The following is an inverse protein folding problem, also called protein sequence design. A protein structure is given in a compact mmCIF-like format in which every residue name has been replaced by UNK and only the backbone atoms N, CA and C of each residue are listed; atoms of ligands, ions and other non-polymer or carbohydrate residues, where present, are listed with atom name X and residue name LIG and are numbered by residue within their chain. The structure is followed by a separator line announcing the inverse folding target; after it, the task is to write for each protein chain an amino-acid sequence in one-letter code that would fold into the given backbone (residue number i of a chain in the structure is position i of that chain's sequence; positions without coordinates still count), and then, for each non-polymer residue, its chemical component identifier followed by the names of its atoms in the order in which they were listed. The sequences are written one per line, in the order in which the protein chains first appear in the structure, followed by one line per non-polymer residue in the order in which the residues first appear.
data_IF_699800115965
#
_entry.id   IF_699800115965
#
_cell.length_a   1.000
_cell.length_b   1.000
_cell.length_c   1.000
_cell.angle_alpha   90.00
_cell.angle_beta   90.00
_cell.angle_gamma   90.00
#
_symmetry.space_group_name_H-M   'P 1'
#
loop_
_entity.id
_entity.type
_entity.pdbx_description
1 polymer ?
#
# COMPACT_ATOMS: atom_id res chain seq x y z
N UNK A 1 50.01 15.00 8.80
CA UNK A 1 49.11 16.51 9.62
C UNK A 1 48.00 16.89 8.30
N UNK A 2 46.67 17.00 8.96
CA UNK A 2 45.21 17.03 9.23
C UNK A 2 45.05 18.48 9.35
N UNK A 3 44.65 19.09 8.24
CA UNK A 3 44.32 20.45 8.88
C UNK A 3 43.53 21.31 7.53
N UNK A 4 42.25 21.58 7.04
CA UNK A 4 41.47 21.53 7.89
C UNK A 4 39.79 21.56 7.36
N UNK A 5 39.42 20.27 7.40
CA UNK A 5 38.00 20.12 6.75
C UNK A 5 37.07 21.68 7.28
N UNK A 6 37.09 22.01 8.50
CA UNK A 6 36.96 23.36 8.88
C UNK A 6 36.74 24.64 7.47
N UNK A 7 37.65 24.77 7.36
CA UNK A 7 37.97 25.94 6.58
C UNK A 7 37.06 25.54 5.22
N UNK A 8 36.97 24.85 4.33
CA UNK A 8 36.31 24.48 3.37
C UNK A 8 34.49 24.34 3.79
N UNK A 9 33.91 24.23 4.58
CA UNK A 9 32.50 24.13 5.10
C UNK A 9 32.04 25.74 5.84
N UNK A 10 33.26 26.37 6.13
CA UNK A 10 32.80 27.70 6.69
C UNK A 10 32.65 28.83 5.25
N UNK A 11 33.68 28.74 4.39
CA UNK A 11 33.46 28.80 3.19
C UNK A 11 32.30 28.72 2.23
N UNK A 12 32.22 27.64 2.23
CA UNK A 12 30.62 26.89 1.58
C UNK A 12 29.36 27.61 2.38
N UNK A 13 28.98 27.63 3.65
CA UNK A 13 28.61 28.91 4.61
C UNK A 13 28.40 29.76 4.31
N UNK A 14 29.47 30.53 4.22
CA UNK A 14 29.74 32.13 4.12
C UNK A 14 29.28 32.47 2.48
N UNK A 15 29.31 31.73 1.76
CA UNK A 15 28.55 31.78 0.20
C UNK A 15 27.30 31.63 0.33
N UNK A 16 26.79 30.64 1.07
CA UNK A 16 25.68 30.15 0.34
C UNK A 16 24.70 31.96 1.26
N UNK A 17 25.42 32.29 2.41
CA UNK A 17 24.81 33.75 3.03
C UNK A 17 25.13 34.76 2.04
N UNK A 18 26.16 35.34 1.69
CA UNK A 18 26.56 35.91 0.38
C UNK A 18 25.38 35.84 -0.38
N UNK A 19 25.42 34.54 -1.18
CA UNK A 19 24.00 34.54 -2.27
C UNK A 19 22.71 35.14 -2.02
N UNK A 20 21.91 34.65 -0.05
CA UNK A 20 21.14 35.22 0.04
C UNK A 20 20.87 36.66 0.76
N UNK A 21 21.85 37.13 0.87
CA UNK A 21 22.16 38.81 0.87
C UNK A 21 22.31 39.54 -0.21
N UNK A 22 22.51 39.05 -1.33
CA UNK A 22 22.42 39.71 -2.83
C UNK A 22 20.89 39.48 -3.40
N UNK A 23 20.21 38.34 -3.07
CA UNK A 23 19.50 37.90 -3.44
C UNK A 23 18.07 39.28 -2.65
N UNK A 24 18.74 39.14 -1.65
CA UNK A 24 17.40 39.98 -0.81
C UNK A 24 17.39 41.35 -1.33
N UNK A 25 18.49 42.17 -1.76
CA UNK A 25 19.49 43.04 -1.94
C UNK A 25 18.48 43.47 -3.83
N UNK A 26 18.51 42.53 -4.28
CA UNK A 26 18.24 42.72 -5.60
C UNK A 26 16.76 42.40 -5.52
N UNK A 27 16.03 41.62 -4.95
CA UNK A 27 14.67 42.17 -4.64
C UNK A 27 14.36 43.42 -3.77
N UNK A 28 14.80 43.99 -2.80
CA UNK A 28 14.51 45.38 -2.75
C UNK A 28 14.88 46.16 -3.53
N UNK A 29 15.45 46.28 -5.13
CA UNK A 29 15.66 46.74 -6.00
C UNK A 29 14.53 46.69 -6.73
N UNK A 30 13.20 45.83 -6.94
CA UNK A 30 12.69 45.59 -7.67
C UNK A 30 12.79 44.23 -8.44
N UNK A 31 13.53 43.61 -8.37
CA UNK A 31 13.79 42.68 -9.78
C UNK A 31 12.93 41.36 -9.42
N UNK A 32 12.51 40.63 -10.17
CA UNK A 32 11.18 39.78 -10.11
C UNK A 32 12.54 38.36 -9.46
N UNK A 33 11.91 37.45 -9.18
CA UNK A 33 12.72 36.47 -8.71
C UNK A 33 13.95 35.49 -10.08
N UNK A 34 12.92 35.46 -11.10
CA UNK A 34 13.45 35.43 -12.29
C UNK A 34 14.70 36.05 -12.54
N UNK A 35 14.37 37.48 -12.68
CA UNK A 35 15.82 38.59 -13.20
C UNK A 35 16.83 38.04 -11.87
N UNK A 36 16.53 38.14 -10.80
CA UNK A 36 17.54 37.75 -9.27
C UNK A 36 18.42 36.67 -9.73
N UNK A 37 17.44 35.15 -10.68
CA UNK A 37 18.68 34.30 -10.83
C UNK A 37 19.26 34.06 -12.05
N UNK A 38 18.67 34.89 -12.54
CA UNK A 38 19.59 35.44 -14.25
C UNK A 38 20.83 36.16 -14.09
N UNK A 39 21.02 37.45 -12.72
CA UNK A 39 21.60 38.07 -12.40
C UNK A 39 23.24 37.43 -12.66
N UNK A 40 23.54 38.06 -13.13
CA UNK A 40 25.71 37.73 -13.22
C UNK A 40 26.12 37.33 -12.19
N UNK A 41 26.14 38.42 -11.18
CA UNK A 41 26.69 38.22 -9.71
C UNK A 41 26.28 37.01 -9.42
N UNK A 42 24.72 36.56 -9.17
CA UNK A 42 24.31 35.43 -8.27
C UNK A 42 24.81 34.20 -9.06
N UNK A 43 24.53 34.12 -10.33
CA UNK A 43 25.13 33.14 -10.86
C UNK A 43 26.46 32.63 -10.68
N UNK A 44 27.45 33.55 -10.87
CA UNK A 44 28.93 33.50 -10.42
C UNK A 44 29.33 32.82 -9.13
N UNK A 45 28.04 33.41 -8.27
CA UNK A 45 28.44 32.69 -6.91
C UNK A 45 27.45 31.66 -6.54
N UNK A 46 26.64 31.41 -7.44
CA UNK A 46 26.34 29.96 -7.37
C UNK A 46 27.36 28.72 -8.18
N UNK A 47 27.95 29.44 -8.97
CA UNK A 47 29.06 28.36 -9.41
C UNK A 47 30.50 27.85 -8.86
N UNK A 48 30.18 29.34 -8.15
CA UNK A 48 31.60 28.64 -7.09
C UNK A 48 30.33 28.20 -5.84
N UNK A 49 29.67 28.53 -5.40
CA UNK A 49 29.55 27.72 -4.33
C UNK A 49 29.26 26.04 -4.59
N UNK A 50 28.89 25.89 -6.23
CA UNK A 50 28.82 24.35 -6.64
C UNK A 50 30.09 24.23 -6.60
N UNK A 51 31.32 23.97 -6.87
CA UNK A 51 32.62 23.63 -7.25
C UNK A 51 33.50 23.43 -5.29
N UNK A 52 32.83 24.07 -5.03
CA UNK A 52 33.61 23.95 -3.34
C UNK A 52 32.62 23.29 -2.80
N UNK A 53 31.44 22.85 -2.66
CA UNK A 53 30.44 21.57 -2.41
C UNK A 53 30.87 20.21 -3.47
N UNK A 54 31.32 20.57 -4.20
CA UNK A 54 32.02 19.17 -5.22
C UNK A 54 33.65 18.84 -4.56
N UNK A 55 34.53 19.92 -3.97
CA UNK A 55 35.13 19.37 -3.25
C UNK A 55 35.67 18.87 -1.62
N UNK A 56 34.15 19.82 -1.14
CA UNK A 56 33.75 18.90 0.04
C UNK A 56 33.06 17.48 0.58
N UNK A 57 32.47 17.79 -1.01
CA UNK A 57 31.79 16.07 -1.56
C UNK A 57 32.70 14.72 -2.12
N UNK A 58 33.76 15.51 -2.29
CA UNK A 58 35.52 14.34 -2.76
C UNK A 58 36.17 13.78 -1.39
N UNK A 59 36.23 14.93 -0.72
CA UNK A 59 36.78 14.60 0.97
C UNK A 59 36.04 14.47 1.95
N UNK A 60 35.00 13.76 2.00
CA UNK A 60 34.37 13.23 3.05
C UNK A 60 34.41 11.37 3.22
N UNK A 61 34.82 11.55 4.39
CA UNK A 61 35.38 10.29 4.89
C UNK A 61 34.55 9.35 5.20
N UNK A 62 32.95 9.63 5.27
CA UNK A 62 31.74 9.11 5.59
C UNK A 62 31.11 8.53 4.18
N UNK A 63 32.03 8.52 2.68
CA UNK A 63 31.99 7.68 1.64
C UNK A 63 32.83 6.70 1.91
N UNK A 64 32.85 5.83 2.71
CA UNK A 64 33.85 4.69 3.13
C UNK A 64 32.81 3.44 1.88
N UNK A 65 33.32 3.71 0.70
CA UNK A 65 32.34 2.43 -0.08
C UNK A 65 32.73 1.59 0.39
N UNK A 66 33.89 0.46 1.27
CA UNK A 66 33.52 -0.63 2.13
C UNK A 66 32.53 -0.88 3.34
N UNK A 67 32.13 0.52 3.81
CA UNK A 67 30.64 0.56 4.95
C UNK A 67 29.16 -0.03 3.68
N UNK A 68 29.39 0.62 3.06
CA UNK A 68 28.00 0.56 2.33
C UNK A 68 27.76 -0.54 1.26
N UNK A 69 28.90 -1.60 1.23
CA UNK A 69 28.87 -2.78 0.53
C UNK A 69 29.06 -3.66 1.73
N UNK A 70 29.26 -3.48 3.17
CA UNK A 70 28.98 -4.17 4.00
C UNK A 70 27.35 -4.14 4.61
N UNK A 71 27.05 -2.93 4.89
CA UNK A 71 25.68 -2.70 5.16
C UNK A 71 24.44 -3.05 3.79
N UNK A 72 24.89 -3.09 2.75
CA UNK A 72 24.12 -3.96 1.60
C UNK A 72 24.12 -5.53 1.67
N UNK A 73 25.64 -6.07 2.10
CA UNK A 73 25.68 -7.52 1.97
C UNK A 73 24.61 -8.21 3.09
N UNK A 74 24.80 -7.09 4.44
CA UNK A 74 23.90 -7.61 5.82
C UNK A 74 22.39 -7.31 5.48
N UNK A 75 21.75 -6.40 4.73
CA UNK A 75 20.06 -6.36 4.34
C UNK A 75 20.51 -7.49 3.78
N UNK A 76 20.65 -7.87 2.70
CA UNK A 76 20.33 -9.09 2.00
C UNK A 76 20.25 -10.35 2.29
N UNK A 77 21.50 -10.34 3.61
CA UNK A 77 20.94 -11.64 4.41
C UNK A 77 19.93 -11.56 5.20
N UNK A 78 19.87 -10.42 5.36
CA UNK A 78 18.38 -9.94 6.74
C UNK A 78 17.54 -10.58 5.73
N UNK A 79 17.19 -10.27 4.31
CA UNK A 79 15.96 -10.19 3.68
C UNK A 79 16.01 -11.58 3.41
N UNK A 80 17.13 -12.20 2.90
CA UNK A 80 17.13 -14.07 2.09
C UNK A 80 16.49 -14.53 3.92
N UNK A 81 16.92 -14.33 4.68
CA UNK A 81 16.58 -14.45 5.98
C UNK A 81 15.06 -14.65 6.39
N UNK A 82 14.49 -13.47 6.39
CA UNK A 82 12.75 -13.53 6.61
C UNK A 82 12.37 -13.74 5.27
N UNK A 83 12.72 -14.10 4.17
CA UNK A 83 12.25 -14.81 2.83
C UNK A 83 12.11 -15.91 3.77
N UNK A 84 13.13 -16.80 3.60
CA UNK A 84 13.10 -18.29 4.26
C UNK A 84 12.30 -18.30 5.87
N UNK A 85 12.39 -17.66 6.44
CA UNK A 85 11.04 -18.02 7.69
C UNK A 85 9.73 -17.63 6.84
N UNK A 86 9.34 -16.38 6.40
CA UNK A 86 8.50 -16.63 5.21
C UNK A 86 8.04 -17.60 4.91
N UNK A 87 8.62 -18.07 4.09
CA UNK A 87 8.79 -19.29 3.12
C UNK A 87 8.35 -20.73 4.42
N UNK A 88 9.25 -20.62 5.41
CA UNK A 88 8.68 -21.82 6.15
C UNK A 88 7.26 -21.80 7.07
N UNK A 89 7.09 -20.58 7.37
CA UNK A 89 5.76 -20.17 8.25
C UNK A 89 4.50 -20.50 6.76
N UNK A 90 4.50 -20.07 5.70
CA UNK A 90 4.04 -20.65 4.70
C UNK A 90 3.50 -22.11 4.40
N UNK A 91 4.32 -23.14 4.58
CA UNK A 91 4.94 -24.30 4.59
C UNK A 91 3.91 -24.99 5.75
N UNK A 92 4.35 -24.43 6.86
CA UNK A 92 3.54 -24.79 8.18
C UNK A 92 1.68 -24.57 8.30
N UNK A 93 1.25 -23.40 7.89
CA UNK A 93 0.21 -22.69 7.41
C UNK A 93 -0.85 -23.75 6.52
N UNK A 94 0.01 -24.22 5.15
CA UNK A 94 -0.71 -24.84 4.38
C UNK A 94 -0.76 -26.45 4.67
N UNK A 95 0.15 -27.01 5.44
CA UNK A 95 0.28 -28.48 5.88
C UNK A 95 -0.81 -28.34 7.24
N UNK A 96 -0.77 -27.14 7.83
CA UNK A 96 -2.33 -26.89 9.10
C UNK A 96 -3.67 -27.21 7.79
N UNK A 97 -3.51 -26.11 7.28
CA UNK A 97 -4.69 -26.17 6.45
C UNK A 97 -5.05 -27.84 5.98
N UNK A 98 -4.25 -28.19 5.17
CA UNK A 98 -4.24 -29.58 4.50
C UNK A 98 -4.52 -30.60 5.54
N UNK A 99 -4.21 -30.39 7.26
CA UNK A 99 -4.96 -31.21 8.30
C UNK A 99 -5.83 -30.83 8.71
N UNK A 100 -6.31 -29.60 8.76
CA UNK A 100 -7.73 -29.32 9.31
C UNK A 100 -9.01 -30.36 8.51
N UNK A 101 -9.50 -30.88 9.67
CA UNK A 101 -10.94 -31.25 9.07
C UNK A 101 -11.47 -30.35 8.25
N UNK A 102 -12.03 -30.82 7.17
CA UNK A 102 -13.16 -30.03 6.50
C UNK A 102 -14.56 -30.19 6.52
N UNK A 103 -15.22 -28.93 6.12
CA UNK A 103 -17.06 -29.16 6.44
C UNK A 103 -17.77 -29.53 5.51
N UNK A 104 -17.98 -30.50 5.95
CA UNK A 104 -18.80 -32.04 5.07
C UNK A 104 -20.14 -31.10 4.59
N UNK A 105 -21.00 -30.32 5.11
CA UNK A 105 -21.69 -29.81 4.87
C UNK A 105 -22.10 -29.32 3.68
N UNK A 106 -23.05 -29.90 2.63
CA UNK A 106 -23.46 -29.15 1.67
C UNK A 106 -24.30 -27.82 2.70
N UNK A 107 -24.27 -26.95 1.89
CA UNK A 107 -24.99 -25.73 2.73
C UNK A 107 -26.07 -25.38 2.06
N UNK A 108 -27.33 -26.15 2.68
CA UNK A 108 -28.87 -25.04 2.54
C UNK A 108 -28.57 -23.65 2.45
N UNK A 109 -27.88 -23.21 1.28
CA UNK A 109 -28.05 -21.84 0.71
C UNK A 109 -29.93 -22.03 0.20
N UNK A 110 -29.93 -20.96 1.50
CA UNK A 110 -32.06 -20.36 1.06
C UNK A 110 -31.42 -19.92 -0.33
N UNK A 111 -32.19 -20.17 -0.85
CA UNK A 111 -31.89 -20.19 -2.86
C UNK A 111 -32.90 -18.75 -2.82
N UNK A 112 -31.95 -17.31 -3.11
CA UNK A 112 -32.77 -15.95 -3.52
C UNK A 112 -34.14 -16.29 -4.34
N UNK A 113 -34.20 -17.01 -5.17
CA UNK A 113 -34.88 -17.31 -6.54
C UNK A 113 -35.72 -18.30 -6.09
N UNK A 114 -36.81 -18.12 -6.34
CA UNK A 114 -38.25 -19.55 -6.46
C UNK A 114 -37.49 -20.42 -7.84
N UNK A 115 -37.81 -21.47 -6.79
CA UNK A 115 -37.35 -22.82 -7.53
C UNK A 115 -38.09 -23.84 -7.85
N UNK A 116 -38.24 -25.31 -8.42
CA UNK A 116 -38.72 -26.17 -8.16
C UNK A 116 -37.71 -27.38 -8.92
N UNK A 117 -38.03 -28.52 -7.96
CA UNK A 117 -37.74 -29.87 -7.98
C UNK A 117 -36.48 -29.83 -6.92
N UNK A 118 -35.90 -31.38 -7.32
CA UNK A 118 -34.46 -31.06 -6.39
C UNK A 118 -33.37 -32.26 -6.85
N UNK A 119 -31.92 -32.10 -6.40
CA UNK A 119 -30.88 -32.49 -6.89
C UNK A 119 -31.06 -32.44 -8.59
N UNK A 120 -30.61 -33.27 -9.68
CA UNK A 120 -30.69 -33.61 -11.14
C UNK A 120 -32.06 -32.32 -11.80
N UNK A 121 -33.12 -32.36 -11.03
CA UNK A 121 -34.67 -31.79 -11.59
C UNK A 121 -34.38 -30.65 -11.06
N UNK A 122 -33.50 -29.82 -9.85
CA UNK A 122 -33.33 -28.45 -9.85
C UNK A 122 -33.43 -27.40 -10.82
N UNK A 123 -34.63 -26.43 -10.55
CA UNK A 123 -34.59 -26.00 -12.03
C UNK A 123 -35.06 -24.28 -11.05
N UNK A 124 -34.64 -23.06 -11.48
CA UNK A 124 -35.10 -21.73 -11.02
C UNK A 124 -36.42 -21.56 -11.89
N UNK A 125 -37.18 -20.90 -11.32
CA UNK A 125 -38.18 -21.00 -12.24
C UNK A 125 -38.28 -19.53 -13.02
N UNK A 126 -38.76 -19.50 -14.60
CA UNK A 126 -38.71 -18.64 -15.40
C UNK A 126 -39.95 -17.86 -15.63
N UNK A 127 -39.74 -16.24 -15.48
CA UNK A 127 -38.90 -15.52 -15.36
C UNK A 127 -38.45 -15.83 -14.01
N UNK A 128 -37.16 -15.38 -13.43
CA UNK A 128 -36.86 -15.65 -12.23
C UNK A 128 -36.77 -14.81 -11.21
N UNK A 129 -38.06 -15.08 -9.90
CA UNK A 129 -38.52 -14.38 -9.33
C UNK A 129 -38.26 -14.12 -7.78
N UNK A 130 -37.50 -13.79 -6.96
CA UNK A 130 -37.60 -13.50 -5.59
C UNK A 130 -38.56 -14.93 -4.80
N UNK A 131 -37.82 -15.75 -3.79
CA UNK A 131 -38.47 -16.27 -2.94
C UNK A 131 -38.32 -15.64 -1.83
N UNK A 132 -39.80 -15.15 -1.84
CA UNK A 132 -40.19 -14.29 -0.93
C UNK A 132 -40.16 -15.15 0.97
N UNK A 133 -41.21 -16.09 0.41
CA UNK A 133 -41.51 -17.01 1.72
C UNK A 133 -39.82 -17.45 2.67
N UNK A 134 -39.23 -17.73 1.83
CA UNK A 134 -37.68 -18.08 2.41
C UNK A 134 -37.03 -17.12 2.82
N UNK A 135 -36.80 -16.45 2.04
CA UNK A 135 -35.26 -15.57 2.33
C UNK A 135 -36.36 -13.93 3.25
N UNK A 136 -37.03 -14.28 3.86
CA UNK A 136 -37.81 -13.09 4.79
C UNK A 136 -37.63 -11.66 4.19
N UNK A 137 -37.75 -11.73 2.70
CA UNK A 137 -38.43 -10.15 2.43
C UNK A 137 -39.63 -9.76 2.00
N UNK A 138 -40.31 -9.14 2.37
CA UNK A 138 -41.48 -8.72 2.35
C UNK A 138 -42.62 -9.52 3.01
N UNK A 139 -43.13 -9.04 3.85
CA UNK A 139 -44.65 -9.77 4.30
C UNK A 139 -45.73 -8.86 3.92
N UNK A 140 -46.09 -9.03 2.90
CA UNK A 140 -46.71 -7.63 2.69
C UNK A 140 -47.61 -7.38 0.84
N UNK A 141 -48.50 -6.42 0.30
CA UNK A 141 -48.71 -6.11 -0.94
C UNK A 141 -47.61 -5.68 -1.45
N UNK A 142 -47.24 -4.67 -0.60
CA UNK A 142 -45.67 -4.05 -1.05
C UNK A 142 -44.10 -4.62 -1.16
N UNK A 143 -43.18 -4.68 -1.87
CA UNK A 143 -41.63 -4.63 -1.13
C UNK A 143 -41.21 -3.98 0.11
N UNK A 144 -41.41 -3.88 1.18
CA UNK A 144 -40.38 -3.48 2.03
C UNK A 144 -40.04 -4.26 2.72
N UNK A 145 -38.38 -4.16 2.89
CA UNK A 145 -37.32 -2.85 2.55
C UNK A 145 -36.75 -3.32 1.14
N UNK A 146 -36.15 -2.70 0.40
CA UNK A 146 -35.37 -2.98 -0.83
C UNK A 146 -34.21 -3.67 -0.28
N UNK A 147 -33.97 -5.05 -1.09
CA UNK A 147 -32.56 -5.39 -0.84
C UNK A 147 -31.67 -5.34 -1.96
N UNK A 148 -30.77 -4.72 -1.66
CA UNK A 148 -29.17 -4.52 -2.59
C UNK A 148 -28.67 -5.97 -2.60
N UNK A 149 -28.41 -6.64 -3.46
CA UNK A 149 -27.53 -7.33 -3.97
C UNK A 149 -26.11 -6.69 -3.98
N UNK A 150 -24.88 -6.86 -3.58
CA UNK A 150 -23.62 -6.15 -3.73
C UNK A 150 -22.73 -7.41 -4.09
N UNK A 151 -22.33 -7.29 -5.00
CA UNK A 151 -21.55 -8.17 -5.48
C UNK A 151 -20.11 -7.47 -5.30
N UNK A 152 -19.10 -8.27 -4.50
CA UNK A 152 -17.60 -7.65 -4.28
C UNK A 152 -16.70 -7.91 -5.76
N UNK A 153 -15.85 -6.99 -6.60
CA UNK A 153 -15.27 -7.40 -7.15
C UNK A 153 -14.11 -8.17 -7.45
N UNK A 154 -13.78 -9.62 -5.95
CA UNK A 154 -12.86 -10.51 -5.85
C UNK A 154 -14.48 -11.60 -5.99
N UNK A 155 -15.16 -11.82 -6.91
CA UNK A 155 -15.79 -12.65 -6.76
C UNK A 155 -17.13 -13.51 -5.82
N UNK A 156 -16.43 -12.75 -4.08
CA UNK A 156 -17.09 -13.04 -3.17
C UNK A 156 -18.73 -12.53 -2.70
N UNK A 157 -19.24 -13.50 -2.75
CA UNK A 157 -20.97 -12.89 -2.25
C UNK A 157 -21.49 -12.71 -1.20
N UNK A 158 -21.56 -11.40 -0.03
CA UNK A 158 -21.90 -11.25 0.65
C UNK A 158 -23.41 -10.78 1.01
N UNK A 159 -24.32 -11.47 1.95
CA UNK A 159 -25.91 -11.23 1.94
C UNK A 159 -25.90 -10.25 2.95
N UNK A 160 -25.98 -8.87 2.66
CA UNK A 160 -26.14 -8.12 3.38
C UNK A 160 -28.35 -7.85 3.64
N UNK A 161 -28.72 -7.93 4.76
CA UNK A 161 -29.92 -7.33 4.65
C UNK A 161 -30.25 -6.19 5.40
N UNK A 162 -31.34 -5.74 5.48
CA UNK A 162 -32.02 -3.99 5.79
C UNK A 162 -31.51 -3.71 7.36
N UNK A 163 -31.35 -4.97 7.83
CA UNK A 163 -30.64 -4.96 9.45
C UNK A 163 -29.68 -5.29 9.93
N UNK A 164 -29.42 -6.66 9.57
CA UNK A 164 -28.14 -7.22 9.76
C UNK A 164 -27.10 -8.35 8.61
N UNK A 165 -25.57 -7.72 9.15
CA UNK A 165 -24.79 -8.60 8.46
C UNK A 165 -24.36 -9.83 9.01
N UNK A 166 -24.93 -10.92 8.24
CA UNK A 166 -24.82 -12.23 8.67
C UNK A 166 -23.19 -13.07 8.31
N UNK A 167 -21.86 -13.56 9.44
CA UNK A 167 -21.31 -14.27 9.03
C UNK A 167 -21.55 -15.27 8.61
N UNK A 168 -21.64 -16.35 7.82
CA UNK A 168 -21.35 -17.55 7.56
C UNK A 168 -20.63 -18.53 8.69
N UNK A 169 -20.91 -19.40 9.17
CA UNK A 169 -20.20 -20.42 10.32
C UNK A 169 -19.81 -21.72 9.50
N UNK A 170 -19.11 -22.12 9.63
CA UNK A 170 -18.61 -23.51 8.89
C UNK A 170 -18.41 -24.10 10.66
N UNK A 171 -18.87 -25.65 9.91
CA UNK A 171 -18.74 -26.86 10.81
C UNK A 171 -18.36 -28.26 10.27
N UNK A 172 -17.05 -28.26 10.96
CA UNK A 172 -16.43 -29.04 10.74
C UNK A 172 -16.34 -30.39 11.05
N UNK A 173 -16.35 -31.75 10.41
CA UNK A 173 -16.23 -33.31 11.05
C UNK A 173 -15.24 -34.30 9.91
N UNK A 174 -14.80 -35.36 10.24
CA UNK A 174 -14.78 -36.51 9.72
C UNK A 174 -15.09 -37.04 8.48
N UNK A 175 -14.25 -36.79 7.44
CA UNK A 175 -14.68 -37.73 6.03
C UNK A 175 -15.30 -39.34 6.01
N UNK A 176 -16.55 -39.38 5.58
CA UNK A 176 -16.27 -40.92 5.22
C UNK A 176 -16.02 -41.43 3.88
#
# INVERSE_FOLDING_TARGET
MAAPADGTQAQVDRLAADIRQLKAELKAQGLSNSKINQHEAVLQKVQELQSWKQQLSSDDPRRDEAFFARQKQENEELEHRKQAQAAQQRAELKAAEESAPSPLVQRKIFHLFQHTGSGPTFRYEPPPRLNTKDCGFGKGPEPFPAVYVTEKWDGTTMQATSTHIFKRLDLWGPLP
#
